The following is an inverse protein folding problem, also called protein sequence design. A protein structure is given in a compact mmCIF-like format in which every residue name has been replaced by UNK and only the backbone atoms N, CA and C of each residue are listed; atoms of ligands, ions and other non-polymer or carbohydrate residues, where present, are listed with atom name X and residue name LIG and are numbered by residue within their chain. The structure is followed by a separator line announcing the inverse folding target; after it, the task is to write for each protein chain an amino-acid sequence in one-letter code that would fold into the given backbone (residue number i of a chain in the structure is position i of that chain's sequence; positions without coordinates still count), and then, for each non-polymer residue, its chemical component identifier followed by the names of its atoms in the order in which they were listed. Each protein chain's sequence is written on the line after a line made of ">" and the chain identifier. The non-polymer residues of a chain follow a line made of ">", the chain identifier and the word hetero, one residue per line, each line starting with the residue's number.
data_IF_823503740633
#
_entry.id   IF_823503740633
#
_cell.length_a   1.000
_cell.length_b   1.000
_cell.length_c   1.000
_cell.angle_alpha   90.00
_cell.angle_beta   90.00
_cell.angle_gamma   90.00
#
_symmetry.space_group_name_H-M   'P 1'
#
loop_
_entity.id
_entity.type
_entity.pdbx_description
1 polymer ?
#
# COMPACT_ATOMS: atom_id res chain seq x y z
N UNK A 1 6.21 -9.59 -22.50
CA UNK A 1 5.87 -9.35 -21.36
C UNK A 1 6.27 -8.29 -20.66
N UNK A 2 5.26 -7.67 -19.50
CA UNK A 2 5.57 -6.45 -19.00
C UNK A 2 5.59 -6.77 -17.77
N UNK A 3 6.85 -6.67 -16.74
CA UNK A 3 6.19 -7.43 -15.28
C UNK A 3 5.17 -6.60 -14.72
N UNK A 4 4.58 -7.35 -14.45
CA UNK A 4 3.79 -6.71 -13.26
C UNK A 4 4.09 -6.23 -11.99
N UNK A 5 3.94 -5.20 -12.23
CA UNK A 5 4.37 -4.05 -10.62
C UNK A 5 3.27 -3.24 -10.26
N UNK A 6 3.09 -2.98 -8.99
CA UNK A 6 2.44 -1.83 -8.34
C UNK A 6 3.07 -0.54 -7.99
N UNK A 7 2.18 0.30 -7.69
CA UNK A 7 2.01 1.63 -7.56
C UNK A 7 1.50 2.11 -6.50
N UNK A 8 2.35 3.44 -5.76
CA UNK A 8 1.77 3.99 -4.81
C UNK A 8 1.38 5.40 -4.88
N UNK A 9 0.56 6.03 -4.78
CA UNK A 9 -0.11 7.25 -5.52
C UNK A 9 -0.92 8.11 -4.17
N UNK A 10 0.18 8.63 -3.94
CA UNK A 10 -0.90 10.04 -2.93
C UNK A 10 -1.31 11.12 -3.13
N UNK A 11 -2.66 11.29 -2.10
CA UNK A 11 -3.55 12.51 -2.33
C UNK A 11 -2.75 13.76 -3.05
N UNK A 12 -1.61 13.73 -2.83
CA UNK A 12 -1.49 14.86 -2.93
C UNK A 12 -0.50 15.05 -4.88
N UNK A 13 -0.37 13.77 -5.15
CA UNK A 13 -0.04 13.71 -6.53
C UNK A 13 1.46 12.81 -6.51
N UNK A 14 1.96 12.73 -5.70
CA UNK A 14 3.37 11.57 -5.54
C UNK A 14 3.29 10.51 -5.64
N UNK A 15 3.68 9.90 -6.63
CA UNK A 15 3.83 8.44 -7.09
C UNK A 15 4.85 7.71 -7.17
N UNK A 16 5.15 6.79 -6.57
CA UNK A 16 6.29 5.52 -6.76
C UNK A 16 6.12 4.34 -7.12
N UNK A 17 6.74 3.69 -8.54
CA UNK A 17 6.43 2.12 -8.91
C UNK A 17 7.61 1.40 -8.03
N UNK A 18 7.33 0.48 -7.60
CA UNK A 18 7.52 -0.92 -7.07
C UNK A 18 8.15 -0.08 -5.59
N UNK A 19 7.55 0.35 -4.71
CA UNK A 19 8.12 0.99 -3.89
C UNK A 19 8.17 0.08 -2.39
N UNK A 20 9.79 0.30 -1.97
CA UNK A 20 9.99 -0.41 -0.86
C UNK A 20 9.25 0.21 -0.13
N UNK A 21 9.68 -0.85 1.18
CA UNK A 21 9.33 -0.73 2.75
C UNK A 21 9.49 0.63 3.46
N UNK A 22 11.40 1.17 2.75
CA UNK A 22 11.40 2.48 3.20
C UNK A 22 10.98 3.99 2.58
N UNK A 23 10.46 3.63 1.36
CA UNK A 23 9.69 4.36 0.60
C UNK A 23 8.52 4.66 1.14
N UNK A 24 7.64 3.46 1.47
CA UNK A 24 6.11 3.28 1.87
C UNK A 24 6.31 4.03 3.05
N UNK A 25 7.74 4.06 4.10
CA UNK A 25 7.36 4.58 5.14
C UNK A 25 7.65 6.10 5.34
N UNK A 26 7.94 6.52 4.72
CA UNK A 26 7.99 7.81 3.93
C UNK A 26 7.19 8.44 3.64
N UNK A 27 5.96 7.90 2.30
CA UNK A 27 5.00 8.14 1.76
C UNK A 27 3.74 8.13 3.00
N UNK A 28 3.97 7.49 4.22
CA UNK A 28 3.08 7.65 5.04
C UNK A 28 3.13 8.88 6.07
N UNK A 29 4.59 9.18 5.84
CA UNK A 29 4.71 9.67 7.18
C UNK A 29 4.78 11.12 6.71
N UNK A 30 4.85 11.48 5.41
CA UNK A 30 4.36 12.46 4.99
C UNK A 30 2.86 13.12 4.75
N UNK A 31 1.86 12.06 5.16
CA UNK A 31 0.60 12.50 5.05
C UNK A 31 -0.04 13.55 5.96
N UNK A 32 -0.98 14.11 5.43
CA UNK A 32 -0.74 15.44 6.20
C UNK A 32 -2.46 16.25 6.46
N UNK A 33 -3.16 16.87 7.58
CA UNK A 33 -4.56 16.96 7.25
C UNK A 33 -5.12 18.07 6.03
N UNK A 34 -4.10 18.45 5.33
CA UNK A 34 -4.04 19.27 4.51
C UNK A 34 -4.45 19.46 3.15
N UNK A 35 -3.84 18.25 2.20
CA UNK A 35 -3.45 18.18 1.08
C UNK A 35 -3.02 16.83 0.57
N UNK A 36 -2.69 15.91 1.74
CA UNK A 36 -2.06 15.03 1.60
C UNK A 36 -2.85 13.78 2.80
N UNK A 37 -3.91 13.17 2.65
CA UNK A 37 -4.71 12.91 3.76
C UNK A 37 -4.57 10.62 3.39
N UNK A 38 -4.23 10.63 2.58
CA UNK A 38 -4.19 9.19 2.25
C UNK A 38 -2.72 8.72 0.68
N UNK A 39 -2.44 7.37 0.56
CA UNK A 39 -1.90 6.82 -0.12
C UNK A 39 -2.49 5.70 -0.42
N UNK A 40 -2.82 5.34 -2.03
CA UNK A 40 -3.21 3.98 -2.14
C UNK A 40 -2.01 3.38 -2.87
N UNK A 41 -2.07 1.78 -2.77
CA UNK A 41 -0.93 0.98 -3.33
C UNK A 41 -1.66 0.27 -4.54
N UNK A 42 -1.85 -0.29 -5.77
CA UNK A 42 -2.41 -0.97 -6.35
C UNK A 42 -1.89 -1.52 -7.04
N UNK A 43 -1.97 -2.65 -8.29
CA UNK A 43 -0.93 -3.30 -9.30
C UNK A 43 -1.33 -2.21 -10.55
N UNK A 44 -0.32 -1.65 -11.33
CA UNK A 44 -0.22 -0.93 -12.23
C UNK A 44 -1.67 -1.63 -13.23
N UNK A 45 -2.74 -1.61 -13.09
CA UNK A 45 -3.09 -2.84 -14.26
C UNK A 45 -4.60 -1.54 -14.39
N UNK A 46 -5.39 -2.32 -15.66
CA UNK A 46 -6.43 -1.73 -15.50
C UNK A 46 -7.55 -2.27 -14.49
N UNK A 47 -7.65 -3.34 -13.85
CA UNK A 47 -8.55 -3.78 -13.22
C UNK A 47 -7.60 -4.59 -11.96
N UNK A 48 -6.99 -4.18 -10.88
CA UNK A 48 -6.38 -4.28 -10.08
C UNK A 48 -7.28 -5.31 -9.34
N UNK A 49 -6.57 -6.67 -8.57
CA UNK A 49 -7.21 -6.98 -7.80
C UNK A 49 -6.98 -7.11 -6.65
N UNK A 50 -6.34 -6.13 -6.10
CA UNK A 50 -6.29 -5.99 -4.66
C UNK A 50 -5.79 -4.36 -4.13
N UNK A 51 -5.65 -3.85 -3.66
CA UNK A 51 -5.15 -3.04 -3.47
C UNK A 51 -4.88 -2.47 -1.59
N UNK A 52 -3.85 -1.31 -1.31
CA UNK A 52 -3.39 -1.07 0.12
C UNK A 52 -4.15 0.49 -0.16
N UNK A 53 -5.00 0.89 1.18
CA UNK A 53 -4.89 2.52 1.47
C UNK A 53 -4.88 2.93 2.72
N UNK A 54 -4.10 3.67 3.10
CA UNK A 54 -3.73 4.17 4.12
C UNK A 54 -3.79 5.39 4.47
N UNK A 55 -4.79 5.63 5.13
CA UNK A 55 -5.68 7.21 5.15
C UNK A 55 -5.29 7.77 7.10
N UNK A 56 -4.91 9.13 6.57
CA UNK A 56 -4.81 9.67 8.40
C UNK A 56 -6.06 9.96 8.83
N UNK A 57 -6.72 9.68 10.08
CA UNK A 57 -7.62 10.12 10.34
C UNK A 57 -7.14 11.51 11.45
N UNK A 58 -8.69 11.81 11.65
CA UNK A 58 -8.76 13.31 12.44
C UNK A 58 -8.41 12.90 13.70
N UNK A 59 -8.56 12.21 14.06
CA UNK A 59 -8.04 12.06 15.55
C UNK A 59 -6.70 11.43 15.80
N UNK A 60 -5.78 11.22 14.94
CA UNK A 60 -4.75 10.70 14.54
C UNK A 60 -4.97 9.06 14.81
N UNK A 61 -3.35 8.76 14.34
CA UNK A 61 -3.45 7.70 13.56
C UNK A 61 -3.66 7.56 12.08
N UNK A 62 -3.42 5.85 11.98
CA UNK A 62 -3.94 5.53 10.12
C UNK A 62 -5.13 4.46 10.17
N UNK A 63 -5.57 4.82 9.25
CA UNK A 63 -6.59 3.70 8.88
C UNK A 63 -6.28 2.96 7.72
N UNK A 64 -5.64 1.54 8.12
CA UNK A 64 -5.07 0.65 7.06
C UNK A 64 -6.19 -0.24 6.41
N UNK A 65 -6.01 -0.32 5.02
CA UNK A 65 -7.30 -1.32 4.39
C UNK A 65 -6.66 -1.67 3.48
N UNK A 66 -6.96 -3.00 3.63
CA UNK A 66 -6.36 -3.89 2.71
C UNK A 66 -7.81 -5.11 2.33
N UNK A 67 -7.68 -4.89 1.02
CA UNK A 67 -8.54 -5.75 0.44
C UNK A 67 -7.79 -6.53 -1.24
N UNK A 68 -8.35 -7.48 -1.25
CA UNK A 68 -8.12 -8.41 -2.13
C UNK A 68 -9.20 -9.06 -3.05
N UNK A 69 -9.65 -8.49 -3.69
CA UNK A 69 -10.81 -9.24 -4.46
C UNK A 69 -10.39 -10.72 -5.14
N UNK A 70 -10.13 -11.21 -5.29
CA UNK A 70 -9.86 -12.31 -5.92
C UNK A 70 -9.88 -13.52 -4.90
N UNK A 71 -9.36 -13.08 -3.17
CA UNK A 71 -9.20 -13.92 -2.30
C UNK A 71 -10.35 -13.54 -0.80
N UNK A 72 -11.29 -12.42 -1.79
CA UNK A 72 -11.96 -12.48 -0.67
C UNK A 72 -11.61 -12.05 0.40
N UNK A 73 -10.91 -11.07 0.52
CA UNK A 73 -9.70 -10.14 1.77
C UNK A 73 -10.41 -9.06 2.08
N UNK A 74 -10.37 -8.54 3.00
CA UNK A 74 -10.87 -7.27 3.09
C UNK A 74 -10.68 -6.79 4.92
N UNK A 75 -9.75 -6.34 4.69
CA UNK A 75 -9.48 -6.13 6.64
C UNK A 75 -9.32 -4.44 6.95
N UNK A 76 -9.84 -3.98 7.76
CA UNK A 76 -9.63 -2.84 8.31
C UNK A 76 -8.51 -2.74 9.82
N UNK A 77 -7.62 -2.17 9.89
CA UNK A 77 -6.93 -1.63 11.33
C UNK A 77 -6.79 -0.64 11.13
N UNK A 78 -6.51 0.22 12.80
CA UNK A 78 -5.84 1.46 12.97
C UNK A 78 -5.06 1.36 13.75
N UNK A 79 -3.78 2.09 13.11
CA UNK A 79 -2.54 1.63 13.61
C UNK A 79 -1.73 3.27 13.80
N UNK A 80 -0.63 3.14 14.68
CA UNK A 80 0.29 4.49 14.89
C UNK A 80 1.48 4.40 14.51
N UNK A 81 2.08 3.35 14.74
CA UNK A 81 3.37 3.03 14.37
C UNK A 81 3.69 2.72 12.81
N UNK A 82 3.79 4.36 12.58
CA UNK A 82 4.59 4.26 10.42
C UNK A 82 5.01 2.86 10.05
N UNK A 83 6.44 2.45 10.95
CA UNK A 83 7.00 1.93 10.48
C UNK A 83 6.24 -0.06 10.60
N UNK A 84 5.85 0.05 11.62
CA UNK A 84 5.02 -1.06 11.52
C UNK A 84 3.72 -1.49 10.20
N UNK A 85 3.59 0.07 10.10
CA UNK A 85 2.46 -0.15 8.34
C UNK A 85 2.98 -0.37 7.65
N UNK A 86 4.26 0.38 7.23
CA UNK A 86 4.90 0.17 5.91
C UNK A 86 5.35 -1.91 5.97
N UNK A 87 5.88 -1.69 6.79
CA UNK A 87 6.43 -3.42 7.32
C UNK A 87 5.45 -4.73 7.06
N UNK A 88 4.12 -4.19 7.25
CA UNK A 88 3.28 -5.13 7.20
C UNK A 88 2.75 -5.24 5.90
N UNK A 89 2.24 -3.58 5.31
CA UNK A 89 1.86 -3.65 4.07
C UNK A 89 2.93 -4.39 2.97
N UNK A 90 4.16 -3.93 3.22
CA UNK A 90 5.03 -4.63 2.36
C UNK A 90 5.37 -6.10 2.46
N UNK A 91 4.95 -6.38 3.73
CA UNK A 91 4.70 -8.77 3.45
C UNK A 91 3.29 -8.59 3.15
N UNK A 92 2.22 -8.29 3.80
CA UNK A 92 1.27 -8.45 2.24
C UNK A 92 0.84 -8.20 0.80
N UNK A 93 1.89 -7.74 0.40
CA UNK A 93 1.71 -7.24 -0.77
C UNK A 93 3.05 -8.82 -1.38
N UNK A 94 3.96 -8.45 -1.09
CA UNK A 94 4.92 -9.65 -1.70
C UNK A 94 4.33 -11.16 -1.58
N UNK A 95 3.51 -11.24 -0.14
CA UNK A 95 2.65 -12.66 -0.82
C UNK A 95 1.74 -12.66 -2.11
N UNK A 96 1.29 -11.43 -2.58
CA UNK A 96 0.90 -11.81 -3.64
C UNK A 96 1.72 -11.29 -4.97
N UNK A 97 2.62 -10.90 -5.29
CA UNK A 97 3.43 -10.49 -6.00
C UNK A 97 4.56 -11.29 -6.04
N UNK A 98 5.01 -11.60 -4.79
CA UNK A 98 6.14 -12.29 -4.58
C UNK A 98 5.84 -14.01 -5.10
N UNK A 99 4.38 -13.95 -5.61
CA UNK A 99 4.38 -15.56 -5.70
C UNK A 99 5.06 -15.70 -7.04
N UNK A 100 5.40 -15.02 -7.55
CA UNK A 100 6.12 -15.24 -8.83
C UNK A 100 7.87 -15.51 -8.52
N UNK A 101 7.66 -16.18 -8.54
CA UNK A 101 8.57 -16.70 -8.11
C UNK A 101 9.79 -16.86 -7.92
N UNK A 102 9.31 -17.17 -7.33
CA UNK A 102 9.51 -17.18 -7.52
C UNK A 102 10.37 -17.41 -7.39
N UNK A 103 10.28 -17.77 -7.61
CA UNK A 103 10.13 -18.03 -7.79
C UNK A 103 11.11 -18.83 -7.53
N UNK A 104 10.85 -18.88 -7.71
CA UNK A 104 11.46 -19.13 -8.12
C UNK A 104 12.11 -19.83 -7.62
N UNK A 105 12.06 -20.31 -7.89
CA UNK A 105 13.47 -20.18 -6.98
C UNK A 105 14.02 -20.98 -7.35
#
# INVERSE_FOLDING_TARGET
>A
MPASYYRADAENGDGIDDPSEDALFMMVGDLNHADNTFVVIQPDADDPAWYVSVSLLDEGGYEVELRDVRHREHELTIQNDIGRIAKDITIWMAARNGAKPSADF
#
